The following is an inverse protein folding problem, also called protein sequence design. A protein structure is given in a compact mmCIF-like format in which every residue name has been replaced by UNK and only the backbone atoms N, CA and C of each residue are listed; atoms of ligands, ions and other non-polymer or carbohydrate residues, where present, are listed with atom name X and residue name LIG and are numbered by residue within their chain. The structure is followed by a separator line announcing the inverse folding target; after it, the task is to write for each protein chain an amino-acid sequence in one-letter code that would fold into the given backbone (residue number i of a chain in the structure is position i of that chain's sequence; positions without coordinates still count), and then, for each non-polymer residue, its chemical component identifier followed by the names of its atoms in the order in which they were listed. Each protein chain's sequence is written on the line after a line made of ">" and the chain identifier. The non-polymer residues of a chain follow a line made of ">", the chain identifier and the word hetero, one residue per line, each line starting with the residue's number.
data_IF_894579967546
#
_entry.id   IF_894579967546
#
_cell.length_a   1.000
_cell.length_b   1.000
_cell.length_c   1.000
_cell.angle_alpha   90.00
_cell.angle_beta   90.00
_cell.angle_gamma   90.00
#
_symmetry.space_group_name_H-M   'P 1'
#
loop_
_entity.id
_entity.type
_entity.pdbx_description
1 polymer ?
#
# COMPACT_ATOMS: atom_id res chain seq x y z
N UNK A 1 -27.33 16.12 11.20
CA UNK A 1 -26.59 16.33 10.70
C UNK A 1 -25.71 14.96 10.51
N UNK A 2 -25.10 15.40 9.42
CA UNK A 2 -25.09 13.88 8.93
C UNK A 2 -23.47 13.40 9.44
N UNK A 3 -23.59 13.17 9.98
CA UNK A 3 -22.68 12.03 9.26
C UNK A 3 -21.50 12.57 10.03
N UNK A 4 -20.80 12.85 11.11
CA UNK A 4 -19.49 12.58 11.60
C UNK A 4 -18.73 11.65 11.37
N UNK A 5 -19.55 10.38 11.67
CA UNK A 5 -18.99 8.99 10.69
C UNK A 5 -18.95 8.91 9.60
N UNK A 6 -19.68 9.60 8.87
CA UNK A 6 -19.66 9.52 7.36
C UNK A 6 -18.23 10.09 7.12
N UNK A 7 -18.18 11.37 7.09
CA UNK A 7 -17.14 12.17 7.28
C UNK A 7 -15.80 11.39 7.95
N UNK A 8 -15.78 10.68 8.59
CA UNK A 8 -14.66 9.86 9.39
C UNK A 8 -13.89 8.56 8.19
N UNK A 9 -15.09 8.30 7.86
CA UNK A 9 -14.86 7.02 6.46
C UNK A 9 -14.16 7.80 5.30
N UNK A 10 -14.53 8.61 4.82
CA UNK A 10 -14.45 9.73 3.73
C UNK A 10 -13.07 10.59 3.70
N UNK A 11 -12.90 10.57 4.93
CA UNK A 11 -11.31 11.71 5.42
C UNK A 11 -10.46 10.53 5.44
N UNK A 12 -10.80 9.21 6.10
CA UNK A 12 -9.52 8.20 6.23
C UNK A 12 -9.58 7.90 4.97
N UNK A 13 -10.22 7.43 3.95
CA UNK A 13 -10.72 6.72 2.68
C UNK A 13 -9.40 7.63 1.89
N UNK A 14 -9.62 9.17 1.75
CA UNK A 14 -8.84 9.98 0.87
C UNK A 14 -7.32 10.11 1.69
N UNK A 15 -7.27 10.02 2.82
CA UNK A 15 -5.83 10.31 3.53
C UNK A 15 -5.64 8.77 3.27
N UNK A 16 -5.64 7.99 3.05
CA UNK A 16 -5.37 6.62 3.05
C UNK A 16 -5.11 6.54 1.37
N UNK A 17 -5.27 7.22 0.65
CA UNK A 17 -5.30 6.90 -0.48
C UNK A 17 -4.24 7.45 -1.54
N UNK A 18 -3.95 9.09 -0.40
CA UNK A 18 -2.80 9.77 -0.57
C UNK A 18 -1.95 9.26 0.08
N UNK A 19 -1.66 8.50 0.63
CA UNK A 19 -0.78 7.95 1.10
C UNK A 19 0.34 6.66 0.53
N UNK A 20 -1.25 6.09 -0.02
CA UNK A 20 -0.76 4.99 -1.24
C UNK A 20 -0.44 5.67 -2.24
N UNK A 21 -0.75 6.13 -2.79
CA UNK A 21 -0.44 7.26 -4.07
C UNK A 21 0.85 7.61 -4.04
N UNK A 22 1.44 7.68 -2.95
CA UNK A 22 2.59 8.33 -2.47
C UNK A 22 3.31 6.90 -2.43
N UNK A 23 3.17 6.11 -2.14
CA UNK A 23 4.29 4.59 -1.75
C UNK A 23 4.29 3.82 -3.38
N UNK A 24 3.12 4.44 -4.23
CA UNK A 24 3.34 3.80 -5.51
C UNK A 24 4.27 4.33 -6.28
N UNK A 25 4.15 5.94 -5.82
CA UNK A 25 5.44 6.50 -7.08
C UNK A 25 6.85 5.93 -6.40
N UNK A 26 6.97 5.51 -5.16
CA UNK A 26 8.27 4.93 -4.72
C UNK A 26 8.60 3.68 -4.90
N UNK A 27 7.65 3.32 -5.60
CA UNK A 27 6.85 1.76 -5.44
C UNK A 27 7.89 1.68 -7.15
N UNK A 28 7.72 2.64 -7.78
CA UNK A 28 7.99 2.86 -9.40
C UNK A 28 9.19 3.26 -9.40
N UNK A 29 9.76 3.76 -8.76
CA UNK A 29 11.50 4.74 -8.73
C UNK A 29 11.49 3.11 -8.39
N UNK A 30 11.46 2.47 -7.28
CA UNK A 30 12.27 1.28 -7.51
C UNK A 30 12.31 0.51 -8.65
N UNK A 31 11.22 0.14 -9.09
CA UNK A 31 10.89 -0.20 -10.11
C UNK A 31 11.92 -0.17 -11.12
N UNK A 32 12.02 0.99 -11.54
CA UNK A 32 12.97 1.79 -12.09
C UNK A 32 14.54 1.66 -12.42
N UNK A 33 15.04 1.55 -10.82
CA UNK A 33 16.00 1.53 -10.00
C UNK A 33 16.88 -0.04 -10.64
N UNK A 34 15.74 -1.04 -10.84
CA UNK A 34 15.78 -2.37 -10.89
C UNK A 34 16.87 -2.40 -12.21
N UNK A 35 16.31 -1.60 -12.95
CA UNK A 35 17.57 -1.62 -14.38
C UNK A 35 19.09 -1.76 -14.67
N UNK A 36 18.80 -1.13 -13.03
CA UNK A 36 20.49 -0.48 -13.57
C UNK A 36 21.68 -1.10 -12.35
N UNK A 37 20.76 -1.82 -11.33
CA UNK A 37 21.48 -3.18 -10.56
C UNK A 37 21.90 -4.20 -10.83
N UNK A 38 23.20 -4.75 -10.90
CA UNK A 38 23.98 -5.96 -11.69
C UNK A 38 22.78 -7.61 -11.35
N UNK A 39 23.25 -8.05 -12.36
CA UNK A 39 22.56 -9.10 -12.87
C UNK A 39 22.09 -10.10 -11.77
N UNK A 40 22.96 -10.51 -10.86
CA UNK A 40 22.52 -11.07 -9.23
C UNK A 40 21.66 -10.58 -8.31
N UNK A 41 22.46 -9.12 -8.70
CA UNK A 41 21.17 -8.58 -7.53
C UNK A 41 19.65 -8.33 -8.15
N UNK A 42 19.78 -8.00 -9.40
CA UNK A 42 18.90 -7.75 -9.99
C UNK A 42 17.50 -8.70 -9.77
N UNK A 43 18.08 -10.34 -9.75
CA UNK A 43 16.71 -11.35 -9.05
C UNK A 43 16.25 -11.20 -7.92
N UNK A 44 17.20 -10.98 -6.69
CA UNK A 44 16.81 -11.17 -5.22
C UNK A 44 16.09 -9.70 -5.27
N UNK A 45 16.59 -8.32 -6.25
CA UNK A 45 15.70 -6.90 -5.95
C UNK A 45 14.02 -7.02 -6.62
N UNK A 46 13.97 -7.77 -8.35
CA UNK A 46 13.09 -8.26 -8.64
C UNK A 46 12.28 -9.21 -8.08
N UNK A 47 12.26 -10.08 -7.02
CA UNK A 47 11.94 -10.78 -5.88
C UNK A 47 10.90 -10.39 -5.13
N UNK A 48 12.34 -9.34 -4.08
CA UNK A 48 11.44 -8.41 -3.03
C UNK A 48 10.50 -7.59 -3.84
N UNK A 49 10.58 -6.89 -4.86
CA UNK A 49 10.16 -5.86 -5.65
C UNK A 49 8.52 -6.34 -6.25
N UNK A 50 8.16 -7.80 -7.00
CA UNK A 50 7.31 -8.27 -6.93
C UNK A 50 6.59 -8.34 -5.66
N UNK A 51 6.90 -8.90 -3.96
CA UNK A 51 6.08 -9.29 -3.56
C UNK A 51 5.78 -7.90 -2.59
N UNK A 52 6.15 -6.87 -3.08
CA UNK A 52 5.80 -4.93 -2.84
C UNK A 52 4.06 -5.37 -3.64
N UNK A 53 4.58 -5.27 -4.91
CA UNK A 53 3.17 -5.16 -5.99
C UNK A 53 2.26 -5.82 -5.43
N UNK A 54 2.30 -7.39 -5.45
CA UNK A 54 1.33 -7.89 -4.72
C UNK A 54 0.52 -7.33 -3.36
N UNK A 55 1.45 -6.88 -2.34
CA UNK A 55 1.00 -6.20 -1.21
C UNK A 55 0.31 -4.97 -1.49
N UNK A 56 1.18 -4.53 -2.16
CA UNK A 56 0.41 -3.11 -3.07
C UNK A 56 -1.19 -3.15 -3.75
N UNK A 57 -1.22 -4.38 -4.64
CA UNK A 57 -2.89 -4.38 -4.93
C UNK A 57 -3.49 -4.76 -4.01
N UNK A 58 -3.21 -5.70 -3.15
CA UNK A 58 -4.03 -6.67 -1.87
C UNK A 58 -4.70 -4.98 -0.97
N UNK A 59 -3.47 -4.41 -1.25
CA UNK A 59 -3.59 -2.98 -0.01
C UNK A 59 -4.90 -1.96 -1.21
N UNK A 60 -4.56 -1.82 -2.22
CA UNK A 60 -5.77 -1.11 -3.07
C UNK A 60 -6.77 -1.63 -3.04
N UNK A 61 -7.01 -2.79 -3.13
CA UNK A 61 -8.51 -3.71 -3.04
C UNK A 61 -9.11 -3.68 -1.87
N UNK A 62 -8.45 -3.37 -0.90
CA UNK A 62 -8.92 -2.86 0.68
C UNK A 62 -9.58 -1.65 0.87
N UNK A 63 -8.56 -0.46 0.50
CA UNK A 63 -9.07 0.87 -0.08
C UNK A 63 -10.14 0.90 -0.58
N UNK A 64 -10.74 -0.04 -1.63
CA UNK A 64 -11.66 0.40 -2.57
C UNK A 64 -13.06 -0.35 -1.74
N UNK A 65 -12.67 -1.65 -0.98
CA UNK A 65 -13.47 -2.18 -0.18
C UNK A 65 -13.91 -0.68 1.03
N UNK A 66 -13.03 -0.06 1.59
CA UNK A 66 -13.64 0.96 2.67
C UNK A 66 -14.51 1.72 1.96
N UNK A 67 -14.20 1.96 1.03
CA UNK A 67 -15.12 3.18 0.15
C UNK A 67 -16.65 2.32 -0.10
N UNK A 68 -16.83 1.32 -0.27
CA UNK A 68 -17.64 0.73 -0.66
C UNK A 68 -18.23 0.16 0.60
N UNK A 69 -17.49 0.09 1.67
CA UNK A 69 -18.23 -0.29 3.05
C UNK A 69 -19.18 0.48 3.81
N UNK A 70 -19.89 -0.13 4.46
CA UNK A 70 -21.41 0.67 5.42
C UNK A 70 -20.79 1.09 6.21
N UNK A 71 -21.40 1.91 7.14
CA UNK A 71 -20.66 2.51 8.44
C UNK A 71 -20.41 1.40 9.72
N UNK A 72 -21.14 0.15 9.26
CA UNK A 72 -20.82 -0.92 10.80
C UNK A 72 -19.81 -1.66 9.96
N UNK A 73 -19.60 -1.56 8.80
CA UNK A 73 -17.92 -2.63 8.54
C UNK A 73 -16.88 -1.78 8.65
N UNK A 74 -16.86 -0.64 8.02
CA UNK A 74 -15.68 -0.35 7.60
C UNK A 74 -14.32 0.16 8.66
N UNK A 75 -15.03 -0.39 9.54
CA UNK A 75 -13.94 -0.29 10.55
C UNK A 75 -13.16 -1.56 10.47
N UNK A 76 -14.16 -2.91 10.24
CA UNK A 76 -13.01 -3.71 10.04
C UNK A 76 -12.19 -3.99 8.58
N UNK A 77 -12.41 -3.33 7.47
CA UNK A 77 -12.06 -3.19 6.30
C UNK A 77 -11.10 -2.34 6.90
N UNK A 78 -11.17 -1.55 7.48
CA UNK A 78 -9.72 -0.26 7.37
C UNK A 78 -8.64 -1.07 8.42
N UNK A 79 -8.77 -2.01 9.45
CA UNK A 79 -7.90 -2.69 10.52
C UNK A 79 -7.27 -3.86 9.33
N UNK A 80 -8.17 -4.83 8.23
CA UNK A 80 -7.42 -5.16 7.85
C UNK A 80 -6.54 -4.34 7.06
N UNK A 81 -6.61 -3.38 6.06
CA UNK A 81 -5.93 -2.49 5.26
C UNK A 81 -4.55 -1.81 6.44
N UNK A 82 -5.09 -1.62 7.18
CA UNK A 82 -3.85 -1.07 7.93
C UNK A 82 -2.37 -2.06 8.52
N UNK A 83 -3.02 -3.47 8.49
CA UNK A 83 -2.11 -4.40 8.98
C UNK A 83 -1.38 -4.73 7.35
N UNK A 84 -2.14 -4.37 6.16
CA UNK A 84 -1.40 -4.72 4.92
C UNK A 84 -0.73 -3.69 4.64
N UNK A 85 -1.46 -2.24 5.49
CA UNK A 85 -0.46 -0.93 5.05
C UNK A 85 0.83 -1.56 5.94
N UNK A 86 0.77 -1.92 7.02
CA UNK A 86 2.29 -1.97 7.95
C UNK A 86 3.49 -3.05 7.08
N UNK A 87 2.24 -4.41 6.53
CA UNK A 87 3.69 -5.60 5.92
C UNK A 87 4.26 -4.44 4.94
N UNK A 88 3.52 -3.71 4.26
CA UNK A 88 3.75 -2.52 2.41
C UNK A 88 4.97 -2.21 3.16
N UNK A 89 4.19 -1.59 4.56
CA UNK A 89 5.85 -0.28 4.63
C UNK A 89 7.42 -1.45 5.19
N UNK A 90 6.95 -2.29 5.60
CA UNK A 90 8.15 -3.08 6.36
C UNK A 90 8.75 -3.75 4.85
N UNK A 91 8.07 -4.21 3.95
CA UNK A 91 8.52 -4.74 2.87
C UNK A 91 9.18 -4.23 1.79
N UNK A 92 8.59 -2.38 1.97
CA UNK A 92 9.58 -1.49 1.36
C UNK A 92 10.45 -0.79 2.06
N UNK A 93 11.15 -1.47 2.97
CA UNK A 93 12.00 -0.59 4.14
C UNK A 93 13.27 -2.21 3.88
N UNK A 94 12.60 -2.92 3.76
CA UNK A 94 13.46 -4.33 3.40
C UNK A 94 13.78 -4.09 2.19
N UNK A 95 13.49 -3.29 1.22
CA UNK A 95 14.02 -3.59 -0.23
C UNK A 95 14.98 -1.99 -0.14
N UNK A 96 14.75 -1.20 0.52
CA UNK A 96 15.61 -0.27 0.65
C UNK A 96 17.04 -0.58 1.29
N UNK A 97 16.82 -1.33 2.11
CA UNK A 97 17.91 -1.71 3.11
C UNK A 97 18.56 -2.94 1.83
N UNK A 98 18.27 -3.17 0.75
CA UNK A 98 18.73 -4.51 0.00
C UNK A 98 20.14 -3.79 -1.13
N UNK A 99 20.14 -2.36 -0.84
CA UNK A 99 21.61 -2.44 -1.86
C UNK A 99 22.67 -3.20 -1.48
#
# INVERSE_FOLDING_TARGET
>A
MPTIERNKKDTYQQRAQARFNKLNAQIEEYKAKAKQVTAEATLQYYDKLAALQVKRDTAQRQLNNIRDSGEDTWGEVRHRFEQTWNDLLYALQRLQSSR
#
